data_IF_926926141612
#
_entry.id   IF_926926141612
#
_cell.length_a   1.000
_cell.length_b   1.000
_cell.length_c   1.000
_cell.angle_alpha   90.00
_cell.angle_beta   90.00
_cell.angle_gamma   90.00
#
_symmetry.space_group_name_H-M   'P 1'
#
loop_
_entity.id
_entity.type
_entity.pdbx_description
1 polymer ?
#
# COMPACT_ATOMS: atom_id res chain seq x y z
N UNK A 1 -22.57 2.41 -5.71
CA UNK A 1 -21.96 2.07 -7.02
C UNK A 1 -21.33 1.02 -6.91
N UNK A 2 -21.18 0.85 -7.93
CA UNK A 2 -19.97 -0.57 -7.81
C UNK A 2 -18.59 0.19 -7.60
N UNK A 3 -17.93 -0.75 -7.87
CA UNK A 3 -16.38 0.13 -7.73
C UNK A 3 -15.78 0.64 -8.93
N UNK A 4 -16.37 0.08 -10.26
CA UNK A 4 -15.84 0.35 -11.49
C UNK A 4 -16.24 1.59 -11.99
N UNK A 5 -17.70 2.10 -11.36
CA UNK A 5 -17.78 3.52 -11.72
C UNK A 5 -17.30 4.38 -10.28
N UNK A 6 -17.03 4.18 -9.07
CA UNK A 6 -16.56 4.72 -8.14
C UNK A 6 -14.84 5.23 -8.93
N UNK A 7 -14.04 4.49 -9.27
CA UNK A 7 -12.93 4.74 -10.25
C UNK A 7 -13.08 6.03 -11.15
N UNK A 8 -14.17 5.59 -11.70
CA UNK A 8 -14.37 7.03 -12.89
C UNK A 8 -15.22 8.00 -12.77
N UNK A 9 -16.32 7.86 -11.40
CA UNK A 9 -16.71 9.65 -11.07
C UNK A 9 -16.64 9.58 -9.55
N UNK A 10 -15.99 9.06 -8.50
CA UNK A 10 -15.98 9.14 -7.11
C UNK A 10 -15.22 10.56 -6.81
N UNK A 11 -15.32 11.78 -6.29
CA UNK A 11 -14.42 12.90 -5.79
C UNK A 11 -14.42 13.99 -6.81
N UNK A 12 -15.28 14.25 -7.71
CA UNK A 12 -15.27 15.13 -8.83
C UNK A 12 -16.72 15.11 -9.63
N UNK A 13 -16.98 16.42 -9.51
CA UNK A 13 -17.62 17.02 -10.48
C UNK A 13 -17.41 18.01 -11.48
N UNK A 14 -18.24 18.21 -12.61
CA UNK A 14 -17.91 19.48 -13.66
C UNK A 14 -17.44 20.35 -13.30
N UNK A 15 -16.28 21.40 -13.00
CA UNK A 15 -16.19 22.45 -12.52
C UNK A 15 -17.26 23.46 -12.50
N UNK A 16 -17.95 23.79 -11.65
CA UNK A 16 -19.58 24.65 -11.63
C UNK A 16 -18.99 26.16 -12.56
N UNK A 17 -17.73 26.33 -12.58
CA UNK A 17 -17.40 27.58 -13.14
C UNK A 17 -16.62 27.18 -14.94
N UNK A 18 -15.90 26.97 -14.73
CA UNK A 18 -15.55 26.26 -16.45
C UNK A 18 -16.84 24.92 -17.18
N UNK A 19 -17.12 24.44 -16.46
CA UNK A 19 -17.53 23.21 -16.84
C UNK A 19 -16.71 21.84 -17.08
N UNK A 20 -16.04 22.36 -16.69
CA UNK A 20 -14.59 21.03 -17.26
C UNK A 20 -14.93 19.84 -16.54
N UNK A 21 -15.03 18.93 -17.31
CA UNK A 21 -15.34 17.07 -17.29
C UNK A 21 -14.37 16.79 -16.47
N UNK A 22 -12.93 17.05 -17.30
CA UNK A 22 -11.67 16.10 -16.81
C UNK A 22 -11.04 17.27 -15.27
N UNK A 23 -10.68 16.57 -14.37
CA UNK A 23 -10.16 16.93 -13.48
C UNK A 23 -9.09 18.38 -13.79
N UNK A 24 -9.11 19.79 -13.24
CA UNK A 24 -8.54 20.76 -13.44
C UNK A 24 -6.64 20.52 -12.74
N UNK A 25 -5.72 20.60 -12.86
CA UNK A 25 -4.38 20.40 -12.87
C UNK A 25 -3.99 21.71 -11.90
N UNK A 26 -4.88 22.18 -10.25
CA UNK A 26 -4.18 23.27 -10.01
C UNK A 26 -2.58 23.43 -9.58
N UNK A 27 -1.74 24.21 -10.42
CA UNK A 27 -0.58 23.94 -10.30
C UNK A 27 -0.48 25.53 -9.60
N UNK A 28 -0.30 25.58 -8.74
CA UNK A 28 -0.15 26.61 -7.71
C UNK A 28 0.15 26.24 -5.97
N UNK A 29 1.11 26.88 -5.38
CA UNK A 29 1.56 26.98 -3.86
C UNK A 29 0.52 27.78 -3.02
N UNK A 30 0.03 28.55 -3.20
CA UNK A 30 -0.71 29.36 -2.29
C UNK A 30 -2.26 29.94 -2.83
N UNK A 31 -2.99 30.42 -2.20
CA UNK A 31 -4.08 30.86 -2.27
C UNK A 31 -4.45 31.88 -1.42
N UNK A 32 -5.26 33.26 -2.53
CA UNK A 32 -5.61 34.41 -1.84
C UNK A 32 -6.94 34.06 -1.30
N UNK A 33 -6.95 35.40 0.05
CA UNK A 33 -8.14 35.18 0.55
C UNK A 33 -9.06 36.36 0.30
N UNK A 34 -10.11 36.26 0.80
CA UNK A 34 -10.96 37.12 0.68
C UNK A 34 -10.91 38.47 1.19
N UNK A 35 -10.18 38.34 2.52
CA UNK A 35 -9.97 39.38 3.80
C UNK A 35 -8.92 38.20 4.56
N UNK A 36 -7.91 39.23 5.69
CA UNK A 36 -7.28 39.12 6.81
C UNK A 36 -8.28 38.35 7.22
N UNK A 37 -9.35 38.68 7.71
CA UNK A 37 -10.58 37.82 8.57
C UNK A 37 -10.98 36.67 8.10
N UNK A 38 -11.18 36.41 6.85
CA UNK A 38 -11.30 34.79 6.37
C UNK A 38 -9.89 34.01 5.63
N UNK A 39 -8.66 35.13 6.12
CA UNK A 39 -7.45 33.99 5.97
C UNK A 39 -7.87 33.35 7.61
N UNK A 40 -7.69 34.04 8.57
CA UNK A 40 -7.53 33.68 9.96
C UNK A 40 -8.63 32.27 10.32
N UNK A 41 -10.08 33.25 9.56
CA UNK A 41 -11.10 31.19 10.00
C UNK A 41 -10.68 30.41 9.37
N UNK A 42 -9.80 30.14 8.12
CA UNK A 42 -9.35 29.40 7.68
C UNK A 42 -7.74 28.51 8.63
N UNK A 43 -7.10 29.20 8.83
CA UNK A 43 -6.51 28.86 9.91
C UNK A 43 -6.91 28.29 11.11
N UNK A 44 -7.93 28.97 11.96
CA UNK A 44 -9.13 28.38 12.77
C UNK A 44 -9.42 27.30 12.90
N UNK A 45 -9.72 26.65 11.52
CA UNK A 45 -10.33 25.76 11.24
C UNK A 45 -12.00 25.99 11.33
N UNK A 46 -12.93 27.37 11.16
CA UNK A 46 -13.72 27.65 11.26
C UNK A 46 -14.18 27.66 10.13
N UNK A 47 -13.72 27.86 8.36
CA UNK A 47 -14.55 27.83 7.03
C UNK A 47 -13.51 27.05 6.58
N UNK A 48 -14.17 26.09 5.89
CA UNK A 48 -13.49 25.27 4.65
C UNK A 48 -12.75 25.81 3.63
N UNK A 49 -12.04 25.50 2.83
CA UNK A 49 -11.10 26.30 1.92
C UNK A 49 -9.23 26.12 2.05
N UNK A 50 -9.25 26.40 0.91
CA UNK A 50 -7.67 26.41 0.35
C UNK A 50 -6.60 27.49 1.11
N UNK A 51 -5.50 26.97 1.07
CA UNK A 51 -4.59 27.62 1.94
C UNK A 51 -3.05 27.56 1.58
N UNK A 52 -2.88 26.37 1.19
CA UNK A 52 -1.46 26.06 0.83
C UNK A 52 -1.43 24.51 0.40
N UNK A 53 -0.93 24.64 -1.08
CA UNK A 53 -0.45 22.96 -2.16
C UNK A 53 0.12 22.40 -0.98
N UNK A 54 1.07 22.64 0.15
CA UNK A 54 1.31 21.07 0.98
C UNK A 54 0.58 20.47 1.75
N UNK A 55 -0.88 20.97 2.50
CA UNK A 55 -1.63 20.65 3.07
C UNK A 55 -2.92 20.51 2.22
N UNK A 56 -3.37 21.01 1.65
CA UNK A 56 -4.48 20.84 0.78
C UNK A 56 -4.48 21.62 -0.82
N UNK A 57 -4.85 21.02 -1.48
CA UNK A 57 -5.11 21.16 -2.98
C UNK A 57 -6.26 20.74 -3.96
N UNK A 58 -6.84 21.59 -4.64
CA UNK A 58 -8.55 20.73 -5.33
C UNK A 58 -7.94 19.55 -6.30
N UNK A 59 -7.07 19.59 -6.82
CA UNK A 59 -6.63 18.24 -7.91
C UNK A 59 -6.19 16.95 -6.69
N UNK A 60 -5.38 17.57 -5.58
CA UNK A 60 -5.20 16.14 -4.75
C UNK A 60 -6.21 16.12 -3.73
N UNK A 61 -7.35 16.53 -3.39
CA UNK A 61 -8.48 16.49 -2.77
C UNK A 61 -9.43 15.47 -3.65
N UNK A 62 -9.46 15.67 -5.04
CA UNK A 62 -10.32 14.75 -5.99
C UNK A 62 -10.09 13.38 -6.26
N UNK A 63 -8.37 13.43 -5.68
CA UNK A 63 -7.66 11.81 -5.40
C UNK A 63 -7.53 11.52 -4.27
N UNK A 64 -7.82 11.92 -3.25
CA UNK A 64 -8.10 11.39 -2.21
C UNK A 64 -9.48 11.42 -1.89
N UNK A 65 -10.20 11.87 -2.18
CA UNK A 65 -12.06 11.35 -2.29
C UNK A 65 -12.20 10.50 -3.15
N UNK A 66 -11.79 10.13 -4.03
CA UNK A 66 -11.59 8.90 -5.08
C UNK A 66 -11.48 7.58 -4.72
N UNK A 67 -9.80 7.65 -3.84
CA UNK A 67 -9.37 6.83 -2.98
C UNK A 67 -9.97 6.50 -1.48
N UNK A 68 -10.57 7.45 -1.13
CA UNK A 68 -11.65 6.76 -0.03
C UNK A 68 -12.81 6.46 -0.26
N UNK A 69 -13.37 6.34 -1.53
CA UNK A 69 -14.35 5.87 -2.12
C UNK A 69 -14.77 4.31 -2.41
N UNK A 70 -13.16 4.41 -2.95
CA UNK A 70 -12.71 2.79 -3.66
C UNK A 70 -12.76 1.98 -2.15
N UNK A 71 -11.48 2.71 -1.30
CA UNK A 71 -11.71 1.34 -0.12
C UNK A 71 -12.60 1.39 0.88
N UNK A 72 -13.71 2.36 0.80
CA UNK A 72 -15.45 2.49 1.53
C UNK A 72 -14.54 3.54 3.09
N UNK A 73 -13.26 4.15 2.79
CA UNK A 73 -13.01 5.24 3.88
C UNK A 73 -14.34 6.58 3.90
N UNK A 74 -13.95 7.20 5.34
CA UNK A 74 -14.61 7.80 5.59
C UNK A 74 -13.98 9.65 4.88
N UNK A 75 -12.31 9.82 4.79
CA UNK A 75 -11.86 10.23 4.05
C UNK A 75 -10.41 9.92 3.95
N UNK A 76 -9.70 10.56 2.66
CA UNK A 76 -8.27 10.33 2.58
C UNK A 76 -7.48 11.10 3.12
N UNK A 77 -5.97 10.76 2.76
CA UNK A 77 -5.10 11.97 2.43
C UNK A 77 -3.91 11.19 1.71
N UNK A 78 -3.37 12.03 0.93
CA UNK A 78 -2.34 11.73 -0.05
C UNK A 78 -0.98 12.36 0.09
N UNK A 79 -0.16 11.62 -0.07
CA UNK A 79 1.10 12.25 0.54
C UNK A 79 2.43 11.63 -0.71
N UNK A 80 3.61 12.25 -0.70
CA UNK A 80 4.73 11.91 -1.90
C UNK A 80 4.75 10.37 -2.43
N UNK A 81 4.84 9.68 -1.56
CA UNK A 81 4.96 8.23 -1.95
C UNK A 81 4.34 6.88 -0.25
N UNK A 82 4.12 5.92 -1.02
CA UNK A 82 3.84 4.81 0.28
C UNK A 82 4.28 4.59 1.00
N UNK A 83 6.11 4.69 1.28
CA UNK A 83 6.82 4.94 2.43
C UNK A 83 6.23 6.14 3.22
N UNK A 84 6.39 7.24 2.67
CA UNK A 84 5.23 8.51 3.35
C UNK A 84 4.38 8.06 4.19
N UNK A 85 3.47 7.33 3.43
CA UNK A 85 2.05 7.12 4.16
C UNK A 85 2.03 6.20 5.25
N UNK A 86 2.91 4.57 5.07
CA UNK A 86 3.19 4.34 6.10
C UNK A 86 3.79 5.32 7.46
N UNK A 87 5.39 5.47 7.51
CA UNK A 87 5.56 6.90 7.95
C UNK A 87 4.47 7.31 8.92
N UNK A 88 3.79 8.41 8.29
CA UNK A 88 2.47 9.27 9.13
C UNK A 88 1.56 8.41 9.50
N UNK A 89 1.11 7.30 8.96
CA UNK A 89 0.08 6.62 9.66
C UNK A 89 0.23 6.46 11.12
N UNK A 90 1.29 5.46 11.58
CA UNK A 90 2.24 5.18 12.50
C UNK A 90 2.56 6.50 13.32
N UNK A 91 3.06 7.59 12.52
CA UNK A 91 3.53 8.74 13.67
C UNK A 91 2.38 9.81 14.20
N UNK A 92 1.49 9.50 13.15
CA UNK A 92 -0.30 10.27 14.02
C UNK A 92 -0.49 9.43 14.72
N UNK A 93 -0.34 8.34 15.52
CA UNK A 93 -0.40 7.88 16.78
C UNK A 93 0.27 6.86 17.62
N UNK A 94 1.69 7.26 17.25
CA UNK A 94 2.73 6.84 18.58
C UNK A 94 3.72 7.64 18.14
N UNK A 95 4.72 7.84 19.44
CA UNK A 95 5.77 8.43 19.47
C UNK A 95 6.71 8.07 19.96
N UNK A 96 7.85 8.60 20.53
CA UNK A 96 9.37 7.91 21.56
C UNK A 96 8.56 7.46 22.61
N UNK A 97 9.07 5.86 23.05
CA UNK A 97 8.29 5.26 23.87
C UNK A 97 7.46 4.43 23.78
N UNK A 98 7.16 4.31 22.71
CA UNK A 98 5.52 3.52 22.27
C UNK A 98 6.06 2.72 21.52
N UNK A 99 5.24 1.26 20.92
CA UNK A 99 5.74 0.86 20.21
C UNK A 99 4.22 0.10 19.25
N UNK A 100 4.57 -0.70 17.99
CA UNK A 100 4.12 -0.88 17.35
C UNK A 100 4.12 -2.87 16.97
N UNK A 101 2.95 -3.51 16.81
CA UNK A 101 3.13 -4.99 16.33
C UNK A 101 2.74 -5.11 14.53
N UNK A 102 3.87 -5.86 13.91
CA UNK A 102 3.79 -5.69 13.04
C UNK A 102 4.12 -7.23 12.05
N UNK A 103 3.26 -7.49 11.29
CA UNK A 103 3.46 -8.89 10.50
C UNK A 103 5.20 -9.12 10.37
N UNK A 104 5.50 -9.97 10.66
CA UNK A 104 7.71 -10.64 10.04
C UNK A 104 7.79 -10.18 8.42
N UNK A 105 6.68 -10.44 7.37
CA UNK A 105 7.04 -10.68 6.46
C UNK A 105 6.09 -9.32 5.36
N UNK A 106 6.86 -8.53 5.01
CA UNK A 106 6.96 -7.07 4.41
C UNK A 106 7.37 -6.77 3.53
N UNK A 107 7.15 -5.86 2.91
CA UNK A 107 8.12 -4.50 1.78
C UNK A 107 9.31 -4.72 2.25
N UNK A 108 10.50 -5.01 1.89
CA UNK A 108 11.98 -4.31 1.95
C UNK A 108 12.14 -2.99 2.81
N UNK A 109 11.67 -2.06 1.99
CA UNK A 109 11.43 -0.77 2.40
C UNK A 109 10.67 -0.47 3.63
N UNK A 110 9.75 -1.35 4.18
CA UNK A 110 9.15 -1.47 5.37
C UNK A 110 9.63 -2.05 6.55
N UNK A 111 10.16 -2.94 6.20
CA UNK A 111 10.80 -3.73 6.87
C UNK A 111 12.42 -2.57 7.54
N UNK A 112 12.57 -2.16 6.81
CA UNK A 112 13.93 -1.40 6.69
C UNK A 112 13.43 -0.51 7.75
N UNK A 113 12.02 0.66 7.56
CA UNK A 113 11.98 1.47 8.17
C UNK A 113 11.65 1.09 9.81
N UNK A 114 10.98 -0.51 9.90
CA UNK A 114 10.45 -0.57 11.21
C UNK A 114 11.44 -1.41 12.04
N UNK A 115 12.61 -1.95 11.30
CA UNK A 115 13.80 -2.79 12.26
C UNK A 115 15.00 -1.59 12.56
N UNK A 116 14.87 -0.65 11.78
CA UNK A 116 16.35 0.25 11.92
C UNK A 116 15.80 1.84 11.86
N UNK A 117 14.76 2.60 11.73
CA UNK A 117 14.77 3.82 11.50
C UNK A 117 13.69 4.13 12.66
N UNK A 118 12.45 3.22 12.55
CA UNK A 118 11.60 3.97 14.11
C UNK A 118 12.50 3.38 15.21
N UNK A 119 13.43 2.19 15.54
CA UNK A 119 14.01 2.53 16.54
C UNK A 119 14.93 3.49 17.17
N UNK A 120 15.72 4.44 16.00
CA UNK A 120 16.35 5.34 16.30
C UNK A 120 15.46 6.57 16.65
N UNK A 121 14.06 6.39 16.34
CA UNK A 121 12.79 7.22 16.62
C UNK A 121 12.08 7.57 18.24
N UNK A 122 12.68 6.21 18.74
CA UNK A 122 12.18 5.92 19.97
C UNK A 122 10.92 4.81 19.84
N UNK A 123 10.71 4.47 18.54
CA UNK A 123 9.32 4.02 18.68
C UNK A 123 9.88 1.92 18.02
N UNK A 124 9.71 0.95 19.36
CA UNK A 124 9.49 0.10 19.14
C UNK A 124 8.79 -0.57 18.20
N UNK A 125 9.44 -1.57 17.25
CA UNK A 125 8.51 -2.74 16.54
C UNK A 125 8.60 -3.98 16.65
N UNK A 126 7.53 -4.59 17.07
CA UNK A 126 7.79 -5.85 17.31
C UNK A 126 6.89 -6.99 16.40
N UNK A 127 8.03 -7.86 15.83
CA UNK A 127 7.39 -8.67 14.42
C UNK A 127 6.85 -9.75 14.82
N UNK A 128 5.59 -10.25 14.69
CA UNK A 128 5.09 -11.49 14.37
C UNK A 128 4.41 -11.48 13.14
N UNK A 129 4.76 -13.37 13.71
CA UNK A 129 4.22 -14.60 12.32
C UNK A 129 2.70 -14.15 12.22
N UNK A 130 1.78 -13.51 10.48
CA UNK A 130 1.46 -13.30 10.03
C UNK A 130 0.24 -14.63 9.49
N UNK A 131 0.95 -15.70 9.72
CA UNK A 131 -0.18 -16.84 10.16
C UNK A 131 -0.48 -17.51 11.06
N UNK A 132 -0.28 -16.24 12.28
CA UNK A 132 -0.21 -17.11 13.79
C UNK A 132 -0.85 -15.57 13.96
N UNK A 133 -2.34 -15.82 14.36
CA UNK A 133 -3.05 -14.34 15.10
C UNK A 133 -2.42 -14.07 16.56
N UNK A 134 -2.34 -15.22 17.03
CA UNK A 134 -1.69 -15.33 18.36
C UNK A 134 -0.80 -14.88 18.48
N UNK A 135 0.21 -14.91 17.80
CA UNK A 135 1.68 -14.62 17.87
C UNK A 135 1.45 -13.19 18.10
N UNK A 136 0.35 -12.06 17.38
CA UNK A 136 0.42 -10.97 17.85
C UNK A 136 -0.30 -10.57 18.90
N UNK A 137 -1.08 -10.68 19.30
CA UNK A 137 -1.58 -10.75 21.08
C UNK A 137 -0.85 -11.23 21.97
N UNK A 138 0.19 -11.93 21.87
CA UNK A 138 1.70 -11.79 22.82
C UNK A 138 2.62 -10.67 22.80
N UNK A 139 2.57 -9.55 21.39
CA UNK A 139 3.46 -8.53 21.29
C UNK A 139 2.62 -7.55 21.72
N UNK A 140 1.47 -7.62 22.52
CA UNK A 140 0.50 -6.18 22.79
C UNK A 140 0.54 -5.67 23.93
N UNK A 141 0.84 -4.42 24.34
CA UNK A 141 0.79 -4.09 25.48
C UNK A 141 0.25 -2.67 25.79
N UNK A 142 0.33 -1.85 26.65
CA UNK A 142 -0.13 -0.78 27.02
C UNK A 142 0.29 0.02 26.18
N UNK A 143 1.52 0.22 25.75
CA UNK A 143 2.02 1.14 24.59
C UNK A 143 2.08 0.90 23.73
N UNK A 144 1.47 -0.31 22.87
CA UNK A 144 1.09 -0.24 21.72
C UNK A 144 0.35 0.39 21.36
N UNK A 145 0.71 0.79 19.63
CA UNK A 145 -0.29 1.73 19.31
C UNK A 145 -1.12 1.25 17.83
N UNK A 146 -0.74 0.14 17.19
CA UNK A 146 -1.22 0.07 16.06
C UNK A 146 -0.76 -1.53 15.79
N UNK A 147 -1.82 -2.21 15.00
CA UNK A 147 -1.15 -3.75 14.24
C UNK A 147 -1.18 -3.14 13.32
N UNK A 148 0.51 -3.76 12.68
CA UNK A 148 0.53 -3.27 10.83
C UNK A 148 0.39 -4.48 10.35
N UNK A 149 0.22 -4.62 9.39
CA UNK A 149 0.00 -5.86 8.29
C UNK A 149 0.18 -5.38 6.29
N UNK A 150 0.73 -6.00 5.37
CA UNK A 150 0.39 -6.13 3.97
C UNK A 150 -0.80 -7.65 4.18
N UNK A 151 -1.86 -7.27 2.72
CA UNK A 151 -2.74 -7.70 2.41
C UNK A 151 -2.21 -8.86 1.63
N UNK A 152 -1.25 -8.36 0.88
CA UNK A 152 -0.75 -9.63 -0.02
C UNK A 152 0.57 -9.06 -0.05
N UNK A 153 1.59 -10.03 0.37
CA UNK A 153 2.93 -9.72 0.79
C UNK A 153 4.08 -9.39 -0.08
N UNK A 154 4.76 -9.00 -0.44
CA UNK A 154 6.08 -8.75 -1.41
C UNK A 154 7.37 -8.99 -1.01
N UNK A 155 7.97 -10.27 -1.57
CA UNK A 155 7.92 -11.03 -3.17
C UNK A 155 6.76 -12.62 -2.83
N UNK A 156 6.70 -12.53 -1.78
CA UNK A 156 6.08 -14.08 -1.27
C UNK A 156 5.02 -14.50 -2.09
N UNK A 157 4.18 -12.99 -2.46
CA UNK A 157 2.56 -13.22 -2.38
C UNK A 157 1.43 -14.32 -1.13
N UNK A 158 2.29 -13.83 -0.03
CA UNK A 158 1.22 -14.72 0.91
C UNK A 158 0.17 -13.77 1.00
N UNK A 159 -1.01 -14.15 1.30
CA UNK A 159 -1.89 -13.66 2.04
C UNK A 159 -2.46 -13.53 3.42
N UNK A 160 -2.82 -12.48 3.93
CA UNK A 160 -3.16 -12.17 5.22
C UNK A 160 -4.52 -12.36 5.59
N UNK A 161 -4.85 -13.23 6.28
CA UNK A 161 -6.48 -13.23 6.95
C UNK A 161 -6.86 -11.49 8.33
N UNK A 162 -6.99 -11.11 7.11
CA UNK A 162 -7.17 -9.20 7.53
C UNK A 162 -8.66 -9.75 8.95
N UNK A 163 -9.52 -10.35 8.57
CA UNK A 163 -10.54 -10.33 9.55
C UNK A 163 -10.04 -11.36 10.76
N UNK A 164 -9.14 -11.91 11.08
CA UNK A 164 -8.72 -12.51 12.20
C UNK A 164 -7.64 -11.71 13.22
N UNK A 165 -6.99 -10.90 12.54
CA UNK A 165 -5.74 -9.86 12.99
C UNK A 165 -6.69 -8.38 13.15
N UNK A 166 -7.69 -8.17 12.46
CA UNK A 166 -8.51 -7.21 12.85
C UNK A 166 -9.34 -7.54 14.46
N UNK A 167 -9.92 -8.79 14.45
CA UNK A 167 -10.69 -9.16 15.67
C UNK A 167 -9.20 -9.15 16.90
N UNK A 168 -8.00 -9.85 16.78
CA UNK A 168 -6.91 -9.63 17.77
C UNK A 168 -6.67 -8.09 18.09
N UNK A 169 -6.55 -7.69 17.39
CA UNK A 169 -6.25 -5.35 17.65
C UNK A 169 -7.71 -5.36 18.34
N UNK A 170 -8.95 -5.19 17.81
CA UNK A 170 -10.18 -4.61 18.41
C UNK A 170 -9.93 -5.41 20.04
N UNK A 171 -9.44 -6.48 19.49
CA UNK A 171 -10.18 -7.27 21.22
C UNK A 171 -9.01 -6.60 22.60
N UNK A 172 -8.02 -5.91 22.09
CA UNK A 172 -6.91 -5.30 22.69
C UNK A 172 -6.97 -3.82 22.84
N UNK A 173 -8.29 -2.88 22.15
CA UNK A 173 -7.94 -1.64 21.57
C UNK A 173 -7.10 -1.08 20.81
N UNK A 174 -6.60 -1.32 20.27
CA UNK A 174 -5.80 -0.76 19.17
C UNK A 174 -6.43 -1.34 17.68
N UNK A 175 -5.59 -0.01 16.79
CA UNK A 175 -6.13 -0.28 15.45
C UNK A 175 -5.68 -1.47 14.21
N UNK A 176 -6.39 -1.78 13.43
CA UNK A 176 -5.66 -2.93 12.30
C UNK A 176 -5.10 -1.74 11.13
N UNK A 177 -4.25 -1.41 10.87
CA UNK A 177 -2.86 -0.61 9.68
C UNK A 177 -3.01 -1.67 8.76
N UNK A 178 -3.95 -1.85 7.22
CA UNK A 178 -3.73 -2.70 6.18
C UNK A 178 -2.53 -1.97 5.10
N UNK A 179 -1.29 -2.32 4.68
CA UNK A 179 -0.90 -2.14 3.70
C UNK A 179 -1.50 -2.92 2.12
N UNK A 180 -2.41 -2.18 1.46
CA UNK A 180 -3.56 -2.97 0.89
C UNK A 180 -3.04 -2.42 -0.99
N UNK A 181 -1.72 -2.30 -1.33
CA UNK A 181 -0.99 -1.94 -2.54
C UNK A 181 -0.95 -3.04 -3.39
N UNK A 182 -0.85 -4.21 -3.11
CA UNK A 182 -1.10 -4.99 -4.24
C UNK A 182 -2.38 -5.75 -4.92
N UNK A 183 -3.02 -5.92 -3.72
CA UNK A 183 -4.57 -6.08 -4.29
C UNK A 183 -5.10 -4.74 -5.19
N UNK A 184 -4.77 -3.64 -4.57
CA UNK A 184 -5.81 -2.46 -4.77
C UNK A 184 -7.24 -2.74 -4.29
N UNK A 185 -7.84 -1.55 -3.95
CA UNK A 185 -9.30 -2.07 -3.46
C UNK A 185 -10.07 -2.63 -4.55
N UNK A 186 -9.83 -2.81 -5.70
CA UNK A 186 -10.30 -3.58 -6.58
C UNK A 186 -10.66 -4.99 -6.29
N UNK A 187 -9.59 -5.62 -5.71
CA UNK A 187 -9.68 -7.02 -5.60
C UNK A 187 -9.70 -7.07 -3.80
N UNK A 188 -9.54 -6.11 -2.95
CA UNK A 188 -10.02 -6.34 -1.71
C UNK A 188 -10.31 -5.10 -0.85
N UNK A 189 -10.88 -4.85 0.00
CA UNK A 189 -11.28 -3.71 0.32
C UNK A 189 -11.02 -3.87 1.69
N UNK A 190 -10.17 -4.11 2.28
CA UNK A 190 -9.86 -4.30 3.92
C UNK A 190 -10.53 -3.61 4.72
N UNK A 191 -11.26 -2.43 4.83
CA UNK A 191 -12.03 -1.74 5.53
C UNK A 191 -13.54 -2.91 5.91
N UNK A 192 -13.79 -3.50 4.85
CA UNK A 192 -15.15 -4.75 4.80
C UNK A 192 -14.32 -5.43 5.32
N UNK A 193 -13.01 -6.02 6.11
CA UNK A 193 -12.54 -6.98 7.04
C UNK A 193 -12.58 -6.92 7.90
N UNK A 194 -12.61 -5.54 8.30
CA UNK A 194 -12.27 -4.65 9.83
C UNK A 194 -10.91 -4.07 10.11
N UNK A 195 -10.20 -3.56 9.15
CA UNK A 195 -9.25 -2.49 9.18
C UNK A 195 -9.70 -1.10 9.35
N UNK A 196 -9.11 -0.22 10.19
CA UNK A 196 -9.64 0.87 10.47
C UNK A 196 -9.09 1.68 9.52
N UNK A 197 -7.49 1.38 9.04
CA UNK A 197 -6.63 2.45 8.52
C UNK A 197 -6.21 1.26 7.05
N UNK A 198 -6.30 2.12 6.12
CA UNK A 198 -5.44 1.74 4.62
C UNK A 198 -4.19 2.41 4.06
N UNK A 199 -2.98 2.21 4.05
CA UNK A 199 -2.16 2.50 3.19
C UNK A 199 -2.13 2.20 1.78
N UNK A 200 -1.68 2.70 0.83
CA UNK A 200 -0.89 2.48 -0.31
C UNK A 200 -0.09 3.42 -0.87
N UNK A 201 0.61 2.30 -1.64
CA UNK A 201 1.89 2.83 -2.50
C UNK A 201 0.98 3.20 -3.80
N UNK A 202 0.47 4.58 -4.02
CA UNK A 202 -0.33 5.19 -5.16
C UNK A 202 0.53 4.83 -6.43
N UNK A 203 1.89 5.00 -6.36
CA UNK A 203 2.80 4.71 -7.40
C UNK A 203 2.42 2.87 -8.38
N UNK A 204 2.10 2.23 -7.83
CA UNK A 204 2.15 0.70 -7.87
C UNK A 204 0.79 0.42 -8.65
N UNK A 205 -0.10 -0.29 -8.59
CA UNK A 205 -1.68 -0.93 -9.30
C UNK A 205 -2.47 0.11 -9.66
N UNK A 206 -2.84 1.27 -8.65
CA UNK A 206 -3.55 2.59 -8.53
C UNK A 206 -3.07 3.32 -9.86
N UNK A 207 -2.06 3.87 -9.68
CA UNK A 207 -1.58 4.35 -10.95
C UNK A 207 -1.20 3.61 -12.22
N UNK A 208 -0.79 2.36 -11.86
CA UNK A 208 -0.45 1.57 -13.10
C UNK A 208 0.38 1.98 -14.51
N UNK A 209 1.19 3.06 -14.61
CA UNK A 209 1.87 3.22 -15.61
C UNK A 209 3.14 3.79 -15.21
N UNK A 210 3.84 3.46 -14.02
CA UNK A 210 4.99 3.48 -13.78
C UNK A 210 5.76 5.36 -13.97
N UNK A 211 5.14 5.77 -13.81
CA UNK A 211 5.27 7.53 -14.05
C UNK A 211 5.05 8.83 -13.20
N UNK A 212 4.19 7.86 -11.75
CA UNK A 212 4.58 9.34 -10.57
C UNK A 212 4.94 8.28 -9.41
N UNK A 213 5.50 8.68 -8.74
CA UNK A 213 4.85 8.40 -7.15
C UNK A 213 4.05 8.75 -6.47
N UNK A 214 3.63 8.25 -5.44
CA UNK A 214 2.40 8.62 -4.62
C UNK A 214 2.08 7.70 -3.47
N UNK A 215 1.33 8.03 -2.36
CA UNK A 215 0.72 7.29 -0.85
C UNK A 215 -0.59 8.22 -1.06
N UNK A 216 -1.51 6.97 0.18
CA UNK A 216 -2.58 7.24 0.81
C UNK A 216 -2.61 6.72 1.43
N UNK A 217 -3.62 7.76 3.02
CA UNK A 217 -3.58 7.08 3.90
C UNK A 217 -5.21 6.85 4.13
N UNK A 218 -5.72 6.00 4.29
CA UNK A 218 -7.30 6.04 3.70
C UNK A 218 -8.24 5.71 5.85
N UNK A 219 -8.69 6.47 6.32
CA UNK A 219 -9.34 6.24 7.28
C UNK A 219 -10.55 5.75 7.41
N UNK A 220 -11.05 4.48 7.85
CA UNK A 220 -12.47 4.53 7.69
C UNK A 220 -12.98 5.07 8.69
N UNK A 221 -13.34 5.48 9.19
CA UNK A 221 -13.79 6.77 10.42
C UNK A 221 -14.34 5.52 11.79
N UNK A 222 -14.39 4.32 11.94
CA UNK A 222 -14.90 3.05 12.57
C UNK A 222 -14.25 2.95 13.87
N UNK A 223 -12.95 3.35 14.14
CA UNK A 223 -12.34 3.17 15.36
C UNK A 223 -12.60 4.55 16.43
N UNK A 224 -12.64 3.50 17.75
CA UNK A 224 -13.29 4.29 18.76
C UNK A 224 -12.40 5.33 19.39
N UNK A 225 -11.60 6.02 18.69
CA UNK A 225 -10.70 6.67 19.46
C UNK A 225 -11.01 7.57 20.71
N UNK A 226 -12.13 7.61 20.82
CA UNK A 226 -12.89 8.37 22.65
C UNK A 226 -12.56 7.22 23.67
N UNK A 227 -13.16 6.53 22.84
CA UNK A 227 -13.07 4.93 24.08
C UNK A 227 -11.73 4.36 24.66
N UNK A 228 -10.71 4.59 24.24
CA UNK A 228 -9.36 4.57 24.50
C UNK A 228 -8.16 5.56 24.91
N UNK A 229 -9.02 6.49 25.53
CA UNK A 229 -8.37 8.10 25.57
C UNK A 229 -6.89 7.81 25.87
N UNK A 230 -6.83 7.18 26.90
CA UNK A 230 -5.63 6.63 27.93
C UNK A 230 -4.62 6.26 26.77
N UNK A 231 -4.81 5.46 25.34
CA UNK A 231 -3.75 4.79 25.21
C UNK A 231 -3.39 6.03 23.92
N UNK A 232 -4.53 6.50 23.08
CA UNK A 232 -4.78 7.95 22.32
C UNK A 232 -4.49 9.45 22.48
N UNK A 233 -3.64 9.64 23.68
CA UNK A 233 -3.28 10.92 24.21
C UNK A 233 -3.10 11.90 23.06
N UNK A 234 -2.78 11.62 21.82
CA UNK A 234 -2.44 12.59 20.96
C UNK A 234 -3.81 13.43 19.89
N UNK A 235 -4.93 12.14 20.07
CA UNK A 235 -6.22 12.39 19.48
C UNK A 235 -6.87 12.77 20.50
N UNK A 236 -7.02 12.87 21.81
CA UNK A 236 -8.19 12.88 22.62
C UNK A 236 -7.50 14.22 23.76
N UNK A 237 -6.14 14.99 23.75
CA UNK A 237 -5.72 15.92 24.57
C UNK A 237 -5.50 16.89 23.77
N UNK A 238 -5.26 18.14 23.78
CA UNK A 238 -5.01 19.36 23.64
C UNK A 238 -3.84 19.63 22.80
N UNK A 239 -3.67 19.50 21.10
CA UNK A 239 -2.27 19.34 20.81
C UNK A 239 -1.54 20.70 20.71
N UNK A 240 -0.45 21.17 21.42
CA UNK A 240 0.33 22.24 21.62
C UNK A 240 0.87 22.71 20.11
N UNK A 241 0.76 21.52 19.37
CA UNK A 241 1.30 22.38 17.81
C UNK A 241 0.31 22.74 16.88
N UNK A 242 -0.73 22.73 17.48
CA UNK A 242 -2.28 23.08 16.43
C UNK A 242 -3.44 23.51 17.08
N UNK A 243 -3.30 24.63 17.75
CA UNK A 243 -3.78 25.69 18.02
C UNK A 243 -4.64 24.98 19.63
N UNK A 244 -4.07 23.97 20.27
CA UNK A 244 -4.52 23.01 21.83
C UNK A 244 -5.68 22.27 21.05
N UNK A 245 -6.03 22.30 19.89
CA UNK A 245 -6.86 20.79 19.40
C UNK A 245 -7.28 19.89 19.70
N UNK A 246 -8.45 19.32 20.24
CA UNK A 246 -8.41 18.53 20.33
C UNK A 246 -9.60 17.48 19.44
N UNK A 247 -8.30 16.71 18.73
CA UNK A 247 -9.11 15.83 17.49
C UNK A 247 -10.36 15.29 17.58
N UNK A 248 -10.59 14.27 18.36
CA UNK A 248 -11.87 13.47 18.95
C UNK A 248 -13.24 14.36 19.06
N UNK A 249 -12.76 15.64 19.51
CA UNK A 249 -13.64 16.23 19.78
C UNK A 249 -14.02 17.26 18.59
N UNK A 250 -12.97 18.06 18.02
CA UNK A 250 -13.42 18.86 16.83
C UNK A 250 -13.72 17.95 15.51
N UNK A 251 -13.83 16.92 15.08
CA UNK A 251 -13.32 15.89 13.85
C UNK A 251 -14.02 14.33 14.25
N UNK A 252 -14.47 14.16 15.29
CA UNK A 252 -15.29 12.79 15.29
C UNK A 252 -14.78 11.72 14.43
N UNK A 253 -15.21 10.99 13.71
CA UNK A 253 -14.78 9.93 13.26
C UNK A 253 -13.37 10.48 12.15
N UNK A 254 -13.23 11.51 12.25
CA UNK A 254 -12.25 11.79 11.40
C UNK A 254 -10.89 12.28 12.13
N UNK A 255 -10.70 12.15 13.46
CA UNK A 255 -9.72 12.97 14.45
C UNK A 255 -8.47 11.97 13.78
N UNK A 256 -8.50 10.79 13.43
CA UNK A 256 -6.98 10.50 12.96
C UNK A 256 -6.35 11.21 11.54
N UNK A 257 -7.31 11.18 10.95
CA UNK A 257 -6.88 10.96 9.12
C UNK A 257 -6.95 13.22 9.13
N UNK A 258 -7.56 13.89 10.19
CA UNK A 258 -7.24 15.18 10.30
C UNK A 258 -6.08 15.58 11.31
N UNK A 259 -5.56 14.81 11.97
CA UNK A 259 -4.06 14.95 12.59
C UNK A 259 -3.05 14.28 11.46
N UNK A 260 -3.09 13.00 11.19
CA UNK A 260 -2.27 13.19 9.89
C UNK A 260 -1.81 14.20 8.86
N UNK A 261 -2.58 14.81 8.62
CA UNK A 261 -3.02 16.38 7.27
C UNK A 261 -1.83 17.30 8.19
N UNK A 262 -2.53 17.85 9.60
CA UNK A 262 -1.90 18.80 10.56
C UNK A 262 -1.07 18.75 10.73
N UNK A 263 -0.25 17.73 10.97
CA UNK A 263 0.61 17.54 11.94
C UNK A 263 2.09 16.88 11.46
N UNK A 264 2.06 15.29 11.00
CA UNK A 264 2.76 14.49 10.13
C UNK A 264 3.00 15.60 8.86
N UNK A 265 2.19 15.63 7.77
CA UNK A 265 1.97 16.29 6.31
C UNK A 265 2.81 17.59 6.51
N UNK A 266 2.27 18.47 7.33
CA UNK A 266 2.35 19.70 7.68
C UNK A 266 3.67 20.35 7.82
N UNK A 267 4.19 19.21 9.16
CA UNK A 267 5.30 19.94 9.47
C UNK A 267 6.38 18.90 8.98
N UNK A 268 6.52 17.94 8.55
CA UNK A 268 7.40 17.14 7.96
C UNK A 268 7.39 17.31 5.86
N UNK A 269 6.33 17.32 5.73
CA UNK A 269 6.54 18.07 4.09
C UNK A 269 6.13 17.51 3.01
N UNK A 270 6.10 15.64 3.48
CA UNK A 270 6.17 14.94 2.26
C UNK A 270 4.88 15.15 0.97
N UNK A 271 4.61 16.02 0.55
CA UNK A 271 3.44 16.25 0.15
C UNK A 271 3.01 15.72 -2.03
N UNK A 272 1.80 15.38 -1.98
CA UNK A 272 1.97 14.79 -2.99
C UNK A 272 1.97 15.98 -4.16
N UNK A 273 2.60 16.41 -5.25
CA UNK A 273 2.15 17.25 -6.59
C UNK A 273 1.28 16.85 -7.20
N UNK A 274 0.58 18.27 -7.61
CA UNK A 274 -1.37 17.81 -8.15
C UNK A 274 -0.81 17.37 -9.83
N UNK A 275 0.15 18.04 -10.32
CA UNK A 275 0.33 16.44 -11.89
C UNK A 275 0.50 15.40 -11.50
N UNK A 276 1.33 14.64 -10.06
CA UNK A 276 1.38 13.06 -9.61
C UNK A 276 -0.51 13.23 -9.40
N UNK A 277 -1.00 13.66 -8.38
CA UNK A 277 -2.14 13.10 -8.23
C UNK A 277 -3.21 13.37 -9.56
N UNK A 278 -3.00 14.21 -10.73
CA UNK A 278 -3.88 14.15 -12.14
C UNK A 278 -3.51 12.61 -12.69
N UNK A 279 -2.00 12.28 -12.53
CA UNK A 279 -1.52 11.26 -13.44
C UNK A 279 -1.82 10.15 -12.74
N UNK A 280 -2.29 9.97 -11.62
CA UNK A 280 -2.42 8.78 -10.30
C UNK A 280 -4.00 9.06 -11.08
N UNK A 281 -4.92 9.74 -10.80
CA UNK A 281 -6.08 9.82 -10.81
C UNK A 281 -6.65 9.28 -12.81
N UNK A 282 -5.77 9.51 -13.71
CA UNK A 282 -6.29 9.02 -14.56
C UNK A 282 -5.96 7.37 -14.73
N UNK A 283 -4.35 6.99 -13.88
CA UNK A 283 -4.77 5.45 -13.90
C UNK A 283 -5.87 4.98 -13.16
N UNK A 284 -6.26 5.35 -12.22
CA UNK A 284 -7.37 4.83 -11.29
C UNK A 284 -8.57 4.68 -12.51
N UNK A 285 -8.39 5.12 -13.19
CA UNK A 285 -10.10 4.95 -14.14
C UNK A 285 -10.25 3.86 -14.71
N UNK A 286 -9.58 3.42 -15.00
CA UNK A 286 -8.80 1.70 -15.55
C UNK A 286 -8.40 0.87 -14.87
N UNK A 287 -8.98 1.03 -13.68
CA UNK A 287 -8.08 -0.07 -12.59
C UNK A 287 -8.39 -1.42 -12.83
N UNK A 288 -9.99 -1.58 -12.91
CA UNK A 288 -10.90 -2.38 -12.60
C UNK A 288 -10.36 -3.45 -14.00
N UNK A 289 -10.40 -3.03 -15.51
CA UNK A 289 -9.59 -3.24 -16.64
C UNK A 289 -8.23 -3.97 -16.44
N UNK A 290 -7.50 -3.34 -15.61
CA UNK A 290 -5.93 -3.62 -15.83
C UNK A 290 -5.77 -4.82 -14.76
N UNK A 291 -6.60 -4.65 -13.45
CA UNK A 291 -6.62 -5.80 -12.75
C UNK A 291 -7.20 -6.87 -13.42
N UNK A 292 -8.40 -6.82 -13.72
CA UNK A 292 -8.53 -8.13 -14.25
C UNK A 292 -7.57 -8.79 -15.29
N UNK A 293 -6.85 -8.07 -16.53
CA UNK A 293 -5.86 -8.74 -17.21
C UNK A 293 -5.11 -9.13 -17.00
N UNK A 294 -4.37 -8.50 -15.84
CA UNK A 294 -3.24 -8.93 -14.84
C UNK A 294 -3.51 -10.25 -14.26
N UNK A 295 -4.58 -9.95 -13.42
CA UNK A 295 -4.28 -11.64 -12.55
C UNK A 295 -4.78 -12.37 -13.79
N UNK A 296 -5.36 -12.39 -14.96
CA UNK A 296 -5.69 -13.31 -15.45
C UNK A 296 -4.63 -14.27 -16.61
N UNK A 297 -3.84 -13.02 -16.96
CA UNK A 297 -2.49 -13.49 -17.57
C UNK A 297 -1.09 -13.51 -16.18
N UNK A 298 -1.40 -13.38 -15.00
CA UNK A 298 -0.10 -13.57 -13.31
C UNK A 298 -1.10 -15.61 -13.44
N UNK A 299 -2.22 -15.51 -13.47
CA UNK A 299 -3.02 -16.85 -13.10
C UNK A 299 -2.56 -18.00 -14.15
N UNK A 300 -2.46 -17.37 -15.45
CA UNK A 300 -2.15 -18.45 -16.90
C UNK A 300 -0.62 -18.26 -16.92
N UNK A 301 0.49 -17.29 -16.38
CA UNK A 301 1.79 -17.90 -16.61
C UNK A 301 2.17 -18.22 -15.22
N UNK A 302 1.39 -18.80 -13.86
CA UNK A 302 1.48 -19.54 -12.95
C UNK A 302 1.32 -20.58 -13.30
N UNK A 303 -0.08 -21.12 -14.25
CA UNK A 303 -0.37 -22.49 -14.59
C UNK A 303 1.19 -22.87 -15.77
N UNK A 304 1.62 -22.32 -16.53
CA UNK A 304 2.55 -22.88 -17.46
C UNK A 304 3.62 -22.51 -16.55
N UNK A 305 4.06 -21.78 -15.68
CA UNK A 305 5.47 -22.44 -15.10
C UNK A 305 5.76 -23.47 -14.31
N UNK A 306 4.56 -23.70 -13.82
CA UNK A 306 4.24 -24.65 -12.85
C UNK A 306 4.51 -26.13 -13.28
N UNK A 307 3.82 -26.00 -14.93
CA UNK A 307 3.71 -27.39 -15.23
C UNK A 307 5.56 -27.39 -16.15
N UNK A 308 6.01 -26.18 -15.96
CA UNK A 308 7.30 -26.17 -17.23
C UNK A 308 8.75 -27.10 -16.30
N UNK A 309 9.10 -27.99 -17.07
CA UNK A 309 10.29 -28.70 -16.60
C UNK A 309 11.83 -28.42 -16.23
N UNK A 310 12.13 -27.08 -16.68
CA UNK A 310 12.97 -26.13 -15.47
C UNK A 310 12.58 -25.54 -15.05
N UNK A 311 11.64 -25.36 -14.31
CA UNK A 311 10.77 -24.86 -12.78
C UNK A 311 10.43 -26.16 -11.74
N UNK A 312 11.50 -25.15 -10.82
CA UNK A 312 11.39 -26.01 -9.44
C UNK A 312 10.08 -25.96 -8.75
N UNK A 313 9.89 -24.50 -8.76
CA UNK A 313 8.64 -24.02 -7.74
C UNK A 313 7.79 -23.20 -8.30
N UNK A 314 6.40 -22.79 -8.09
CA UNK A 314 5.72 -21.65 -8.10
C UNK A 314 5.13 -21.45 -6.90
N UNK A 315 5.17 -19.76 -6.60
CA UNK A 315 4.64 -19.26 -5.63
C UNK A 315 3.61 -17.88 -6.59
N UNK A 316 2.54 -18.88 -6.11
CA UNK A 316 1.45 -17.74 -6.82
C UNK A 316 -0.05 -18.10 -5.90
N UNK A 317 -0.44 -17.31 -5.02
CA UNK A 317 -1.80 -17.84 -4.04
C UNK A 317 -2.89 -18.08 -5.13
N UNK A 318 -3.37 -17.85 -6.26
CA UNK A 318 -4.22 -18.18 -6.84
C UNK A 318 -3.78 -19.84 -7.44
N UNK A 319 -3.27 -20.05 -7.55
CA UNK A 319 -2.89 -22.11 -7.62
C UNK A 319 -3.64 -22.62 -6.25
N UNK A 320 -4.47 -23.87 -6.84
CA UNK A 320 -4.71 -24.80 -5.96
C UNK A 320 -3.76 -25.14 -4.82
N UNK A 321 -2.77 -25.40 -5.30
CA UNK A 321 -1.98 -26.24 -4.27
C UNK A 321 -0.89 -24.95 -3.16
N UNK A 322 -1.51 -23.52 -3.57
CA UNK A 322 -0.78 -22.89 -2.54
C UNK A 322 -1.40 -22.59 -1.07
N UNK A 323 -0.65 -22.88 0.09
CA UNK A 323 -1.24 -22.42 1.58
C UNK A 323 -2.31 -21.91 1.71
N UNK A 324 -2.28 -20.65 0.34
CA UNK A 324 -3.51 -19.39 1.56
C UNK A 324 -4.62 -19.62 0.33
N UNK A 325 -4.77 -20.32 -0.45
CA UNK A 325 -5.57 -20.62 -1.55
C UNK A 325 -6.98 -20.56 -1.60
N UNK A 326 -7.36 -20.96 -0.36
CA UNK A 326 -8.97 -20.97 -0.08
C UNK A 326 -9.05 -19.58 0.90
N UNK A 327 -8.16 -18.63 1.19
CA UNK A 327 -7.83 -17.35 1.86
C UNK A 327 -8.35 -16.49 0.59
N UNK A 328 -7.90 -16.85 -0.56
CA UNK A 328 -7.80 -15.76 -1.63
C UNK A 328 -9.00 -16.50 -2.25
N UNK A 329 -9.88 -17.61 -2.30
CA UNK A 329 -11.12 -17.56 -2.46
C UNK A 329 -12.27 -16.92 -1.70
N UNK A 330 -11.94 -16.78 -0.32
CA UNK A 330 -12.93 -16.31 0.63
C UNK A 330 -12.38 -14.80 0.51
N UNK A 331 -11.46 -14.09 0.60
CA UNK A 331 -10.78 -12.79 0.42
C UNK A 331 -11.12 -11.59 -0.44
N UNK A 332 -10.26 -12.42 -1.53
CA UNK A 332 -10.09 -11.98 -2.82
C UNK A 332 -11.32 -12.30 -4.18
N UNK A 333 -12.39 -12.87 -3.85
CA UNK A 333 -12.78 -13.34 -5.00
C UNK A 333 -12.51 -14.45 -5.72
N UNK A 334 -11.43 -14.72 -5.42
CA UNK A 334 -10.40 -16.00 -6.38
C UNK A 334 -9.40 -15.29 -7.22
N UNK A 335 -9.17 -14.08 -7.37
CA UNK A 335 -7.76 -13.64 -8.10
C UNK A 335 -7.03 -13.00 -7.56
N UNK A 336 -5.60 -13.04 -7.62
CA UNK A 336 -4.46 -13.36 -6.53
C UNK A 336 -3.29 -12.47 -6.98
N UNK A 337 -3.56 -11.34 -7.37
CA UNK A 337 -2.78 -10.09 -8.33
C UNK A 337 -1.86 -10.60 -8.91
N UNK A 338 -0.84 -9.69 -9.61
CA UNK A 338 0.12 -9.78 -10.73
C UNK A 338 1.20 -9.96 -10.51
N UNK A 339 1.26 -10.52 -8.71
CA UNK A 339 2.93 -10.77 -8.42
C UNK A 339 2.93 -12.43 -8.27
N UNK A 340 3.89 -13.19 -8.66
CA UNK A 340 4.33 -13.93 -8.71
C UNK A 340 6.02 -13.97 -8.71
N UNK A 341 6.39 -15.79 -7.79
CA UNK A 341 8.15 -15.66 -8.05
C UNK A 341 7.65 -17.39 -8.10
N UNK A 342 9.10 -17.75 -8.95
CA UNK A 342 9.52 -19.22 -8.93
C UNK A 342 10.86 -19.32 -9.02
N UNK A 343 11.44 -20.62 -8.60
CA UNK A 343 12.96 -21.28 -9.09
C UNK A 343 13.02 -21.86 -10.41
N UNK A 344 14.29 -21.88 -10.60
CA UNK A 344 14.79 -22.84 -11.29
C UNK A 344 15.40 -24.03 -11.02
N UNK A 345 15.12 -25.16 -11.52
CA UNK A 345 15.66 -26.54 -11.26
C UNK A 345 16.66 -26.83 -11.84
N UNK A 346 17.92 -27.39 -11.03
CA UNK A 346 18.99 -27.96 -11.72
C UNK A 346 19.81 -27.37 -11.27
N UNK A 347 20.10 -26.01 -10.88
CA UNK A 347 20.95 -24.87 -10.80
C UNK A 347 21.44 -24.83 -9.29
N UNK A 348 21.72 -25.92 -8.60
CA UNK A 348 21.94 -25.63 -7.45
C UNK A 348 23.85 -25.87 -7.07
N UNK A 349 24.33 -25.18 -8.04
CA UNK A 349 25.85 -25.24 -8.17
C UNK A 349 26.02 -23.47 -8.49
N UNK A 350 24.86 -22.74 -8.96
CA UNK A 350 25.62 -21.30 -9.38
C UNK A 350 23.45 -20.87 -9.09
N UNK A 351 22.89 -21.23 -8.66
CA UNK A 351 21.54 -20.64 -8.64
C UNK A 351 21.25 -19.36 -8.55
N UNK A 352 22.47 -17.96 -8.00
CA UNK A 352 22.32 -16.34 -8.82
C UNK A 352 22.39 -16.53 -9.83
N UNK A 353 23.88 -17.03 -10.73
CA UNK A 353 24.27 -16.79 -11.66
C UNK A 353 22.98 -17.33 -12.88
N UNK A 354 22.10 -18.58 -12.61
CA UNK A 354 21.14 -18.78 -13.24
C UNK A 354 19.97 -18.07 -13.38
N UNK A 355 19.55 -17.71 -12.15
CA UNK A 355 18.66 -16.06 -12.14
C UNK A 355 18.56 -14.73 -12.64
N UNK A 356 20.44 -14.65 -12.77
CA UNK A 356 20.98 -13.52 -13.79
C UNK A 356 20.72 -14.06 -15.38
N UNK A 357 21.11 -14.89 -15.75
CA UNK A 357 20.96 -15.31 -16.88
C UNK A 357 19.44 -15.31 -17.58
N UNK A 358 18.96 -16.16 -16.89
CA UNK A 358 17.37 -16.39 -17.05
C UNK A 358 16.88 -14.51 -17.14
N UNK A 359 17.70 -13.69 -16.03
CA UNK A 359 16.68 -12.17 -16.69
C UNK A 359 17.60 -11.64 -17.89
N UNK A 360 18.25 -11.93 -17.83
CA UNK A 360 19.45 -11.48 -19.63
C UNK A 360 18.73 -11.86 -20.53
N UNK A 361 18.22 -12.84 -20.48
CA UNK A 361 17.19 -13.13 -21.60
C UNK A 361 16.07 -12.68 -22.04
N UNK A 362 15.16 -12.36 -21.25
CA UNK A 362 14.08 -11.67 -21.28
C UNK A 362 14.19 -10.26 -22.02
N UNK A 363 13.18 -10.62 -23.18
CA UNK A 363 13.02 -9.44 -24.27
C UNK A 363 12.04 -8.52 -24.12
N UNK A 364 11.07 -9.23 -23.54
CA UNK A 364 9.65 -8.36 -23.66
C UNK A 364 9.57 -7.96 -21.95
N UNK A 365 10.09 -9.11 -20.70
CA UNK A 365 9.82 -8.28 -19.46
C UNK A 365 10.71 -7.33 -18.97
N UNK A 366 10.02 -5.98 -18.64
CA UNK A 366 11.26 -5.30 -18.21
C UNK A 366 11.90 -5.68 -16.92
N UNK A 367 13.76 -5.71 -17.05
CA UNK A 367 14.63 -5.89 -15.97
C UNK A 367 14.14 -4.49 -14.93
N UNK A 368 13.54 -4.72 -13.94
CA UNK A 368 14.07 -3.37 -12.98
C UNK A 368 13.23 -3.59 -11.47
N UNK A 369 13.40 -2.90 -10.42
CA UNK A 369 12.33 -3.15 -9.60
C UNK A 369 11.36 -2.51 -8.88
N UNK A 370 10.19 -2.64 -9.80
CA UNK A 370 9.08 -2.52 -9.57
C UNK A 370 8.03 -3.45 -9.19
N UNK A 371 6.47 -3.16 -9.01
CA UNK A 371 5.28 -3.62 -9.50
C UNK A 371 4.17 -2.62 -9.81
N UNK A 372 3.24 -3.84 -10.42
CA UNK A 372 1.72 -2.76 -10.82
C UNK A 372 1.74 -2.15 -11.75
N UNK A 373 3.21 -2.02 -12.54
CA UNK A 373 2.58 -1.49 -14.55
C UNK A 373 2.00 -2.24 -14.86
N UNK A 374 1.49 -1.64 -16.34
CA UNK A 374 1.06 -1.77 -17.34
C UNK A 374 1.53 -2.73 -18.24
N UNK A 375 2.84 -2.67 -18.09
CA UNK A 375 4.04 -3.75 -18.62
C UNK A 375 4.54 -4.99 -17.62
N UNK A 376 4.71 -5.54 -17.79
CA UNK A 376 5.30 -6.94 -17.43
C UNK A 376 6.73 -6.74 -17.09
N UNK A 377 7.04 -7.14 -15.61
CA UNK A 377 8.51 -6.35 -14.88
C UNK A 377 8.79 -8.17 -14.46
N UNK A 378 10.21 -8.14 -14.32
CA UNK A 378 11.14 -9.42 -13.84
C UNK A 378 12.02 -8.85 -13.15
N UNK A 379 12.52 -8.98 -11.55
CA UNK A 379 13.22 -9.39 -10.89
C UNK A 379 14.03 -10.10 -10.24
N UNK A 380 15.53 -10.40 -9.76
CA UNK A 380 15.96 -11.27 -8.68
C UNK A 380 15.99 -10.76 -7.95
N UNK A 381 15.26 -11.08 -6.81
CA UNK A 381 15.67 -10.31 -5.54
C UNK A 381 17.19 -10.64 -4.57
N UNK A 382 17.90 -11.69 -4.78
CA UNK A 382 18.95 -12.10 -4.35
C UNK A 382 19.84 -10.95 -4.91
N UNK A 383 19.90 -10.75 -6.06
CA UNK A 383 21.18 -9.73 -6.13
C UNK A 383 20.22 -8.47 -6.78
N UNK A 384 19.56 -7.87 -6.00
CA UNK A 384 18.91 -6.88 -6.07
C UNK A 384 18.14 -6.26 -4.73
N UNK A 385 16.94 -6.60 -4.73
CA UNK A 385 16.56 -6.02 -3.34
C UNK A 385 16.86 -6.37 -2.29
N UNK A 386 17.80 -8.06 -2.03
CA UNK A 386 18.24 -8.48 -1.01
C UNK A 386 19.85 -8.44 -1.00
N UNK A 387 20.08 -8.19 -1.67
CA UNK A 387 21.73 -8.54 -2.47
C UNK A 387 22.30 -8.27 -0.89
N UNK A 388 22.03 -7.19 0.58
CA UNK A 388 22.81 -7.10 1.45
C UNK A 388 22.63 -8.32 2.01
N UNK A 389 21.39 -9.18 2.06
CA UNK A 389 21.49 -10.16 2.69
C UNK A 389 22.23 -11.47 2.69
N UNK A 390 22.95 -12.14 3.54
CA UNK A 390 23.57 -13.42 3.66
C UNK A 390 22.63 -14.32 3.49
N UNK A 391 22.84 -15.91 2.76
CA UNK A 391 21.36 -17.27 2.63
C UNK A 391 20.90 -17.49 3.72
N UNK A 392 21.45 -17.08 4.95
CA UNK A 392 20.53 -17.50 6.06
C UNK A 392 19.76 -16.53 6.25
N UNK A 393 19.58 -15.38 6.34
CA UNK A 393 19.00 -13.85 6.24
C UNK A 393 18.00 -13.90 5.29
N UNK A 394 18.24 -13.91 3.87
CA UNK A 394 17.52 -14.61 2.53
C UNK A 394 16.61 -15.76 3.01
N UNK A 395 16.72 -16.96 3.24
CA UNK A 395 16.50 -17.84 3.82
C UNK A 395 15.01 -17.18 4.74
N UNK A 396 15.73 -16.79 5.75
CA UNK A 396 14.45 -16.08 6.74
C UNK A 396 13.76 -15.38 6.01
N UNK A 397 13.93 -14.40 5.24
CA UNK A 397 13.21 -13.39 4.21
C UNK A 397 12.25 -14.48 3.47
N UNK A 398 12.24 -15.70 3.20
CA UNK A 398 11.30 -16.31 2.48
C UNK A 398 12.30 -16.51 0.70
N UNK A 399 13.66 -15.75 0.92
CA UNK A 399 14.18 -15.44 -0.89
C UNK A 399 14.75 -16.68 -0.54
N UNK A 400 15.15 -17.10 -1.66
CA UNK A 400 15.95 -18.24 -2.30
C UNK A 400 17.18 -17.57 -3.27
N UNK A 401 18.38 -17.84 -3.11
CA UNK A 401 19.12 -17.39 -4.07
C UNK A 401 19.05 -17.14 -5.64
N UNK A 402 18.20 -18.36 -6.39
CA UNK A 402 17.23 -18.84 -7.49
C UNK A 402 16.13 -18.17 -7.83
N UNK A 403 15.47 -17.60 -6.83
CA UNK A 403 14.19 -16.89 -7.28
C UNK A 403 14.12 -15.87 -7.70
N UNK A 404 13.51 -15.58 -8.89
CA UNK A 404 12.98 -14.98 -9.55
C UNK A 404 11.23 -14.56 -9.45
N UNK A 405 11.17 -13.13 -9.23
CA UNK A 405 10.07 -12.37 -9.43
C UNK A 405 9.37 -12.08 -10.32
N UNK A 406 8.12 -12.11 -10.65
CA UNK A 406 7.38 -11.11 -11.77
C UNK A 406 6.34 -10.94 -11.03
N UNK A 407 6.06 -9.49 -12.06
CA UNK A 407 4.92 -8.26 -11.98
C UNK A 407 4.24 -8.21 -13.58
N UNK A 408 3.10 -9.30 -13.34
CA UNK A 408 2.79 -9.35 -14.86
C UNK A 408 2.14 -7.98 -15.32
N UNK A 409 1.84 -7.78 -16.38
CA UNK A 409 1.46 -6.57 -16.88
C UNK A 409 0.36 -6.81 -18.26
N UNK A 410 -0.44 -6.17 -18.95
CA UNK A 410 -2.01 -6.51 -19.37
C UNK A 410 -1.16 -7.00 -20.90
N UNK A 411 -0.19 -7.04 -21.17
CA UNK A 411 0.61 -7.24 -22.75
C UNK A 411 -0.26 -8.91 -23.31
N UNK A 412 -0.84 -9.67 -24.42
CA UNK A 412 -1.09 -10.84 -24.80
C UNK A 412 -0.38 -11.61 -23.97
N UNK A 413 -1.39 -13.01 -23.53
CA UNK A 413 -0.68 -13.83 -22.89
C UNK A 413 0.17 -14.89 -23.37
N UNK A 414 -0.04 -14.57 -24.86
CA UNK A 414 1.23 -16.17 -25.81
C UNK A 414 2.83 -15.13 -26.22
N UNK A 415 2.54 -13.78 -25.73
CA UNK A 415 3.60 -13.18 -25.75
C UNK A 415 5.01 -13.30 -24.72
N UNK A 416 3.90 -12.69 -23.78
CA UNK A 416 4.52 -13.13 -22.49
C UNK A 416 4.73 -14.80 -22.26
N UNK A 417 4.19 -15.37 -22.33
CA UNK A 417 4.71 -17.12 -22.66
C UNK A 417 6.08 -17.32 -23.60
N UNK A 418 5.90 -16.56 -24.63
CA UNK A 418 7.16 -16.68 -25.50
C UNK A 418 8.25 -16.20 -25.04
N UNK A 419 8.32 -15.11 -24.47
CA UNK A 419 9.08 -14.32 -23.77
C UNK A 419 9.58 -15.39 -22.41
N UNK A 420 8.94 -16.03 -21.80
CA UNK A 420 9.58 -16.43 -20.77
C UNK A 420 10.32 -18.02 -21.31
N UNK A 421 9.37 -18.38 -22.00
CA UNK A 421 9.90 -20.04 -22.92
C UNK A 421 11.13 -19.54 -23.37
N UNK A 422 11.47 -18.62 -24.03
CA UNK A 422 12.93 -18.16 -25.00
C UNK A 422 14.18 -18.13 -23.72
N UNK A 423 13.46 -17.56 -22.64
CA UNK A 423 14.35 -17.29 -21.47
C UNK A 423 14.79 -18.53 -20.92
N UNK A 424 13.59 -19.54 -20.89
CA UNK A 424 13.81 -20.42 -19.72
C UNK A 424 15.17 -21.72 -21.00
N UNK A 425 14.90 -21.49 -22.09
CA UNK A 425 16.04 -22.49 -23.07
C UNK A 425 17.15 -22.19 -22.58
N UNK A 426 17.69 -20.93 -22.10
CA UNK A 426 18.88 -20.42 -21.74
C UNK A 426 19.59 -20.87 -20.35
N UNK A 427 18.60 -21.38 -19.64
CA UNK A 427 18.86 -21.90 -18.19
C UNK A 427 19.28 -23.32 -18.20
#
# INVERSE_FOLDING_TARGET
>A
MHLDTLAVHAGYSPDPTTKSVAVPVYQTVAYAFDSAQHGADLFDLKVQGNIYTRIMNPTTDVLEKRVAALEGGIAALAVASGMAAITYAIQTLAEAGDNIVSASTLYGGTYNLFAHTFPQQGIEVRFADPRDPASFAQHIDARTKAIFIESIGNPLGNVTDIRALADVAHAHGVPLIVDNTVPSPYLLRPIEHGADIVVHSLTKYLGGHGNSVGGAIVDSGKFPWAEHKERFKRLNEPDVSYHGVVYTEALGAAAFIGRARVVPLRNMGAALAPLNAFLILQGIETLALRMDRICDNAQALAQYLQQHPKVEWVRYAGLPDHPDHALVQRQLGGKASGILSFSLKGQEADPRAAGARFLDALQLFTRLVNIGDAKSLATHPASTTHRQLNPTELAKAGVSEGMVRLSVGIEHIDDLRADLAQALEQV
#
